data_IF_356138124507
#
_entry.id   IF_356138124507
#
_cell.length_a   1.000
_cell.length_b   1.000
_cell.length_c   1.000
_cell.angle_alpha   90.00
_cell.angle_beta   90.00
_cell.angle_gamma   90.00
#
_symmetry.space_group_name_H-M   'P 1'
#
loop_
_entity.id
_entity.type
_entity.pdbx_description
1 polymer ?
#
# COMPACT_ATOMS: atom_id res chain seq x y z
N UNK A 1 -0.45 20.75 0.07
CA UNK A 1 -0.25 19.80 1.46
C UNK A 1 -1.23 20.50 2.61
N UNK A 2 -2.09 20.01 2.93
CA UNK A 2 -3.04 20.29 4.43
C UNK A 2 -1.89 20.91 5.08
N UNK A 3 -2.05 22.09 5.96
CA UNK A 3 -1.49 22.94 6.51
C UNK A 3 -0.98 22.77 7.78
N UNK A 4 -1.99 21.71 8.38
CA UNK A 4 -1.04 20.72 9.27
C UNK A 4 -0.18 19.55 9.12
N UNK A 5 0.54 19.19 8.55
CA UNK A 5 1.09 18.10 7.29
C UNK A 5 2.44 18.79 7.11
N UNK A 6 2.65 19.89 7.17
CA UNK A 6 3.66 20.54 6.72
C UNK A 6 4.92 20.08 7.56
N UNK A 7 4.66 20.46 9.16
CA UNK A 7 5.75 20.12 10.41
C UNK A 7 6.01 18.86 10.34
N UNK A 8 5.35 17.53 10.20
CA UNK A 8 5.74 16.11 9.96
C UNK A 8 6.25 15.94 8.71
N UNK A 9 5.91 16.36 7.48
CA UNK A 9 6.55 15.87 6.14
C UNK A 9 8.20 16.49 6.21
N UNK A 10 8.12 17.92 6.96
CA UNK A 10 9.48 18.65 7.30
C UNK A 10 10.54 17.49 7.84
N UNK A 11 10.24 17.44 9.05
CA UNK A 11 10.93 16.51 10.08
C UNK A 11 11.18 15.34 9.57
N UNK A 12 10.30 14.73 9.26
CA UNK A 12 10.98 13.07 7.60
C UNK A 12 11.30 13.42 7.39
N UNK A 13 11.52 14.82 6.06
CA UNK A 13 12.74 14.83 5.17
C UNK A 13 14.30 15.07 6.15
N UNK A 14 14.09 15.69 7.22
CA UNK A 14 15.45 16.69 8.01
C UNK A 14 15.74 15.16 8.37
N UNK A 15 15.45 13.96 8.84
CA UNK A 15 15.74 12.98 9.66
C UNK A 15 16.39 11.87 8.28
N UNK A 16 15.86 11.81 7.34
CA UNK A 16 16.57 11.22 6.15
C UNK A 16 17.74 11.97 5.16
N UNK A 17 17.95 13.16 5.65
CA UNK A 17 19.06 13.46 5.05
C UNK A 17 18.44 14.41 3.81
N UNK A 18 17.11 14.68 3.59
CA UNK A 18 16.86 15.05 2.35
C UNK A 18 16.09 16.56 2.17
N UNK A 19 16.46 17.01 1.42
CA UNK A 19 16.57 18.29 0.74
C UNK A 19 15.26 19.03 -0.36
N UNK A 20 14.27 19.53 0.42
CA UNK A 20 13.31 19.47 -0.96
C UNK A 20 14.09 20.45 -2.38
N UNK A 21 15.05 20.98 -2.36
CA UNK A 21 15.49 21.26 -3.65
C UNK A 21 16.27 20.29 -4.69
N UNK A 22 16.60 18.79 -3.53
CA UNK A 22 16.72 17.90 -4.37
C UNK A 22 15.80 17.15 -5.07
N UNK A 23 14.42 17.74 -5.23
CA UNK A 23 13.31 16.96 -6.58
C UNK A 23 13.50 17.75 -7.34
N UNK A 24 14.11 19.00 -7.26
CA UNK A 24 14.43 19.70 -8.76
C UNK A 24 15.87 19.26 -9.40
N UNK A 25 16.12 18.47 -10.39
CA UNK A 25 17.23 18.37 -11.12
C UNK A 25 17.55 19.18 -12.07
N UNK A 26 18.40 20.13 -11.99
CA UNK A 26 18.91 21.51 -12.77
C UNK A 26 19.69 21.06 -13.71
N UNK A 27 20.22 19.91 -13.82
CA UNK A 27 21.09 19.14 -14.82
C UNK A 27 19.90 18.63 -15.72
N UNK A 28 18.71 18.46 -15.80
CA UNK A 28 18.12 17.80 -16.49
C UNK A 28 16.13 18.68 -16.58
N UNK A 29 16.58 19.29 -17.67
CA UNK A 29 15.15 20.31 -17.41
C UNK A 29 13.80 19.33 -17.56
N UNK A 30 13.97 18.70 -18.03
CA UNK A 30 12.58 17.49 -18.08
C UNK A 30 12.60 16.54 -17.16
N UNK A 31 13.19 16.35 -16.58
CA UNK A 31 13.50 15.60 -14.77
C UNK A 31 12.70 16.06 -14.03
N UNK A 32 11.36 16.45 -13.25
CA UNK A 32 10.90 16.94 -12.15
C UNK A 32 10.24 15.84 -11.22
N UNK A 33 10.16 15.82 -9.98
CA UNK A 33 9.67 14.46 -9.06
C UNK A 33 8.44 15.36 -9.22
N UNK A 34 7.46 15.12 -10.00
CA UNK A 34 5.47 16.15 -9.27
C UNK A 34 5.58 14.91 -8.44
N UNK A 35 4.30 15.97 -7.36
CA UNK A 35 4.16 15.10 -6.62
C UNK A 35 2.56 15.52 -6.24
N UNK A 36 1.63 14.92 -6.34
CA UNK A 36 0.24 14.80 -5.46
C UNK A 36 -0.18 14.06 -4.67
N UNK A 37 -1.68 14.44 -3.97
CA UNK A 37 -1.60 13.66 -2.89
C UNK A 37 -2.89 12.45 -3.30
N UNK A 38 -2.08 11.61 -2.55
CA UNK A 38 -2.48 9.81 -2.87
C UNK A 38 -3.10 9.75 -1.13
N UNK A 39 -4.51 8.90 -1.43
CA UNK A 39 -5.13 8.14 -0.56
C UNK A 39 -3.97 7.52 -0.06
N UNK A 40 -3.85 7.68 1.33
CA UNK A 40 -2.74 6.81 2.46
C UNK A 40 -3.39 5.77 2.98
N UNK A 41 -5.15 5.50 3.06
CA UNK A 41 -5.53 4.25 3.43
C UNK A 41 -6.85 4.10 2.59
N UNK A 42 -6.74 2.73 1.71
CA UNK A 42 -7.87 2.23 0.84
C UNK A 42 -8.65 1.58 1.19
N UNK A 43 -10.06 1.25 2.04
CA UNK A 43 -10.64 -0.03 2.26
C UNK A 43 -11.06 -0.13 0.56
N UNK A 44 -11.02 -1.85 0.60
CA UNK A 44 -11.32 -2.87 -0.32
C UNK A 44 -13.08 -2.86 -0.59
N UNK A 45 -13.70 -2.64 -1.77
CA UNK A 45 -15.02 -2.33 -2.16
C UNK A 45 -15.69 -3.99 -2.40
N UNK A 46 -16.75 -4.51 -2.28
CA UNK A 46 -17.27 -5.39 -2.70
C UNK A 46 -16.48 -6.72 -2.13
N UNK A 47 -15.68 -6.51 -0.79
CA UNK A 47 -14.80 -7.55 -0.70
C UNK A 47 -15.62 -8.76 -0.42
N UNK A 48 -15.54 -10.00 -0.81
CA UNK A 48 -15.95 -11.34 -0.77
C UNK A 48 -14.96 -12.36 -0.48
N UNK A 49 -14.99 -13.23 0.27
CA UNK A 49 -13.90 -14.42 0.41
C UNK A 49 -14.72 -15.96 0.82
N UNK A 50 -13.68 -16.58 -0.10
CA UNK A 50 -14.26 -18.08 0.36
C UNK A 50 -12.75 -19.10 0.16
N UNK A 51 -12.95 -20.36 1.19
CA UNK A 51 -12.06 -21.28 0.94
C UNK A 51 -12.41 -22.39 0.72
N UNK A 52 -11.89 -22.86 -0.54
CA UNK A 52 -11.70 -24.12 -1.36
C UNK A 52 -10.70 -24.92 -1.82
N UNK A 53 -10.83 -26.23 -2.18
CA UNK A 53 -9.56 -26.84 -2.47
C UNK A 53 -8.98 -26.51 -3.56
N UNK A 54 -7.48 -26.92 -3.17
CA UNK A 54 -6.33 -26.20 -3.95
C UNK A 54 -6.63 -27.22 -5.38
N UNK A 55 -6.76 -26.15 -6.55
CA UNK A 55 -6.65 -27.17 -7.77
C UNK A 55 -5.69 -27.39 -8.13
N UNK A 56 -4.50 -27.16 -8.33
CA UNK A 56 -2.89 -27.41 -8.62
C UNK A 56 -2.31 -28.01 -7.41
N UNK A 57 -2.95 -28.27 -5.99
CA UNK A 57 -2.42 -29.37 -4.78
C UNK A 57 -3.20 -30.04 -4.33
N UNK A 58 -3.56 -31.25 -4.41
CA UNK A 58 -4.48 -32.04 -3.73
C UNK A 58 -4.21 -32.06 -2.35
N UNK A 59 -5.47 -31.71 -1.58
CA UNK A 59 -5.30 -32.20 -0.05
C UNK A 59 -4.60 -30.58 0.18
N UNK A 60 -4.70 -29.35 -0.43
CA UNK A 60 -4.54 -28.54 0.12
C UNK A 60 -5.42 -27.15 -0.12
N UNK A 61 -5.70 -26.58 0.66
CA UNK A 61 -6.60 -25.28 -0.01
C UNK A 61 -6.27 -24.22 0.02
N UNK A 62 -7.20 -23.67 -0.81
CA UNK A 62 -7.13 -22.09 -1.65
C UNK A 62 -7.54 -21.30 -1.05
N UNK A 63 -7.70 -19.74 -0.95
CA UNK A 63 -8.57 -19.13 -0.50
C UNK A 63 -8.83 -17.95 -1.53
N UNK A 64 -10.31 -18.15 -2.31
CA UNK A 64 -10.50 -17.17 -3.04
C UNK A 64 -11.08 -15.74 -2.33
N UNK A 65 -10.34 -14.68 -3.14
CA UNK A 65 -10.57 -13.54 -2.50
C UNK A 65 -11.45 -12.31 -3.63
N UNK A 66 -12.37 -11.97 -3.91
CA UNK A 66 -12.57 -10.58 -4.58
C UNK A 66 -13.42 -9.58 -3.97
N UNK A 67 -12.62 -8.90 -5.03
CA UNK A 67 -12.44 -7.12 -4.05
C UNK A 67 -12.37 -6.40 -5.09
N UNK A 68 -12.66 -5.15 -4.84
CA UNK A 68 -12.58 -3.54 -5.78
C UNK A 68 -11.35 -2.56 -4.94
N UNK A 69 -10.40 -2.09 -5.82
CA UNK A 69 -9.58 -0.98 -5.80
C UNK A 69 -9.59 0.30 -6.40
N UNK A 70 -9.34 1.27 -6.32
CA UNK A 70 -9.61 2.38 -6.80
C UNK A 70 -8.30 2.20 -7.59
N UNK A 71 -7.92 3.37 -8.50
CA UNK A 71 -7.00 3.20 -9.31
C UNK A 71 -5.91 4.44 -8.70
N UNK A 72 -4.53 3.35 -8.84
CA UNK A 72 -3.29 3.72 -7.68
C UNK A 72 -3.34 2.79 -6.51
N UNK A 73 -4.22 1.99 -6.44
CA UNK A 73 -3.69 1.14 -5.43
C UNK A 73 -3.12 -0.33 -5.60
N UNK A 74 -2.72 -1.10 -4.96
CA UNK A 74 -2.15 -2.10 -5.41
C UNK A 74 -3.07 -3.25 -4.46
N UNK A 75 -3.03 -4.39 -5.17
CA UNK A 75 -3.35 -5.65 -4.40
C UNK A 75 -2.97 -6.24 -3.67
N UNK A 76 -1.57 -6.23 -3.85
CA UNK A 76 -0.34 -6.71 -3.19
C UNK A 76 -0.08 -5.99 -1.43
N UNK A 77 -0.47 -4.94 -1.91
CA UNK A 77 -0.61 -4.29 0.10
C UNK A 77 -1.92 -4.72 0.63
N UNK A 78 -3.29 -4.41 -0.14
CA UNK A 78 -4.52 -5.10 0.74
C UNK A 78 -3.81 -6.41 1.21
N UNK A 79 -3.74 -7.21 0.36
CA UNK A 79 -3.17 -9.13 0.25
C UNK A 79 -1.97 -8.85 1.88
N UNK A 80 -0.97 -8.31 1.90
CA UNK A 80 0.07 -8.20 2.89
C UNK A 80 -0.68 -7.66 4.32
N UNK A 81 -1.22 -6.55 4.02
CA UNK A 81 -2.43 -6.01 5.24
C UNK A 81 -3.46 -7.12 5.79
N UNK A 82 -3.83 -7.79 4.95
CA UNK A 82 -4.47 -8.87 5.89
C UNK A 82 -4.30 -10.22 6.09
N UNK A 83 -2.69 -10.40 5.85
CA UNK A 83 -2.06 -11.82 6.39
C UNK A 83 -1.23 -11.57 7.23
N UNK A 84 -1.22 -10.43 7.62
CA UNK A 84 -0.19 -9.33 9.02
C UNK A 84 -1.08 -9.59 10.10
N UNK A 85 -2.37 -10.01 10.04
CA UNK A 85 -2.92 -10.49 11.34
C UNK A 85 -2.18 -12.27 11.00
N UNK A 86 -1.56 -11.69 12.30
CA UNK A 86 -1.03 -13.54 12.36
C UNK A 86 -1.61 -14.72 12.15
N UNK A 87 -1.35 -15.89 11.92
CA UNK A 87 -1.87 -16.90 12.01
C UNK A 87 -2.53 -17.52 13.52
N UNK A 88 -3.44 -17.04 13.65
CA UNK A 88 -4.38 -17.44 15.17
C UNK A 88 -4.52 -18.91 14.44
N UNK A 89 -3.36 -19.70 15.29
CA UNK A 89 -3.40 -21.35 15.44
C UNK A 89 -4.61 -21.32 16.19
N UNK A 90 -5.14 -22.33 15.97
CA UNK A 90 -6.74 -23.30 16.62
C UNK A 90 -6.60 -23.24 17.91
N UNK A 91 -7.23 -22.62 19.02
CA UNK A 91 -7.15 -23.10 20.17
C UNK A 91 -8.06 -24.17 20.30
N UNK A 92 -6.94 -25.29 20.74
CA UNK A 92 -7.43 -26.53 20.72
C UNK A 92 -7.98 -26.24 22.50
#
# INVERSE_FOLDING_TARGET
LPSDLGDVFSAVLFERGVRLSKFRLKEVEQAYFSSFPRACAVIPENMTWKREEDALFPGKSALRVDFFLPRGSYATMMLKSAGEGGVQEPRT
#
